data_IF_822588176699
#
_entry.id   IF_822588176699
#
_cell.length_a   1.000
_cell.length_b   1.000
_cell.length_c   1.000
_cell.angle_alpha   90.00
_cell.angle_beta   90.00
_cell.angle_gamma   90.00
#
_symmetry.space_group_name_H-M   'P 1'
#
loop_
_entity.id
_entity.type
_entity.pdbx_description
1 polymer ?
#
# COMPACT_ATOMS: atom_id res chain seq x y z
N UNK A 1 -11.83 45.69 36.63
CA UNK A 1 -12.35 46.03 35.55
C UNK A 1 -11.68 45.47 33.77
N UNK A 2 -12.48 44.83 33.46
CA UNK A 2 -12.25 43.75 32.35
C UNK A 2 -13.31 44.24 30.92
N UNK A 3 -13.58 44.44 29.97
CA UNK A 3 -14.12 45.01 29.24
C UNK A 3 -14.54 43.78 28.31
N UNK A 4 -15.92 42.55 28.17
CA UNK A 4 -16.09 41.94 27.34
C UNK A 4 -16.90 42.40 26.49
N UNK A 5 -16.23 42.38 25.11
CA UNK A 5 -16.64 42.81 23.37
C UNK A 5 -17.52 41.44 23.49
N UNK A 6 -19.08 41.47 23.19
CA UNK A 6 -20.01 40.62 22.67
C UNK A 6 -19.90 41.16 21.31
N UNK A 7 -19.49 39.95 20.05
CA UNK A 7 -19.97 40.69 18.44
C UNK A 7 -20.85 39.13 18.61
N UNK A 8 -22.11 40.21 17.89
CA UNK A 8 -23.14 39.32 17.89
C UNK A 8 -23.22 39.29 15.69
N UNK A 9 -22.84 38.29 15.59
CA UNK A 9 -22.96 37.53 13.85
C UNK A 9 -24.40 37.63 13.69
N UNK A 10 -24.96 38.90 12.59
CA UNK A 10 -26.23 38.34 11.70
C UNK A 10 -25.79 37.46 10.62
N UNK A 11 -27.04 36.32 10.16
CA UNK A 11 -26.83 35.79 9.39
C UNK A 11 -27.35 36.30 8.66
N UNK A 12 -27.20 37.13 6.95
CA UNK A 12 -28.21 37.24 6.25
C UNK A 12 -28.44 36.05 5.18
N UNK A 13 -29.44 35.75 4.91
CA UNK A 13 -29.99 34.58 4.22
C UNK A 13 -30.02 34.89 2.69
N UNK A 14 -29.31 34.72 2.00
CA UNK A 14 -29.05 34.93 0.38
C UNK A 14 -29.64 33.88 -0.10
N UNK A 15 -30.80 34.42 -1.00
CA UNK A 15 -31.80 33.57 -1.74
C UNK A 15 -31.26 33.26 -2.88
N UNK A 16 -30.76 32.27 -3.45
CA UNK A 16 -30.66 32.22 -4.69
C UNK A 16 -31.60 32.15 -5.71
N UNK A 17 -31.76 32.66 -7.05
CA UNK A 17 -32.85 32.24 -7.43
C UNK A 17 -32.70 30.75 -8.75
N UNK A 18 -33.68 30.01 -8.42
CA UNK A 18 -33.74 29.01 -9.56
C UNK A 18 -33.85 29.33 -10.88
N UNK A 19 -32.64 29.38 -11.68
CA UNK A 19 -32.84 29.27 -12.81
C UNK A 19 -33.50 27.60 -13.72
N UNK A 20 -34.78 27.92 -13.79
CA UNK A 20 -35.78 26.98 -14.78
C UNK A 20 -35.20 26.76 -15.72
N UNK A 21 -34.13 25.56 -16.48
CA UNK A 21 -33.66 25.37 -17.24
C UNK A 21 -34.71 24.65 -18.63
N UNK A 22 -35.13 25.51 -19.62
CA UNK A 22 -36.18 25.13 -20.11
C UNK A 22 -35.50 23.75 -21.18
N UNK A 23 -36.39 22.28 -20.62
CA UNK A 23 -36.16 21.15 -21.30
C UNK A 23 -36.72 20.66 -22.60
N UNK A 24 -36.70 21.73 -23.57
CA UNK A 24 -37.84 21.40 -25.39
C UNK A 24 -36.97 21.72 -26.59
N UNK A 25 -35.28 21.93 -26.12
CA UNK A 25 -34.86 22.29 -27.30
C UNK A 25 -33.92 21.26 -28.07
N UNK A 26 -33.97 19.89 -27.57
CA UNK A 26 -32.56 19.15 -27.84
C UNK A 26 -33.02 17.80 -28.69
N UNK A 27 -34.38 18.08 -29.34
CA UNK A 27 -34.36 16.86 -30.59
C UNK A 27 -34.57 17.31 -31.83
N UNK A 28 -34.01 18.49 -32.40
CA UNK A 28 -34.06 18.94 -33.92
C UNK A 28 -32.64 19.01 -34.76
N UNK A 29 -31.52 19.03 -33.60
CA UNK A 29 -30.21 18.99 -34.47
C UNK A 29 -29.44 17.46 -34.40
N UNK A 30 -30.30 16.29 -34.07
CA UNK A 30 -30.00 15.17 -34.82
C UNK A 30 -30.27 14.31 -35.53
N UNK A 31 -30.90 15.03 -36.89
CA UNK A 31 -31.27 14.87 -38.20
C UNK A 31 -31.04 15.50 -39.45
N UNK A 32 -29.56 16.25 -39.29
CA UNK A 32 -29.21 17.06 -40.54
C UNK A 32 -27.59 16.76 -40.61
N UNK A 33 -26.84 15.79 -39.84
CA UNK A 33 -25.76 15.47 -39.43
C UNK A 33 -25.62 14.30 -40.50
N UNK A 34 -26.54 13.29 -40.47
CA UNK A 34 -26.71 11.76 -41.52
C UNK A 34 -27.11 11.80 -42.36
N UNK A 35 -26.96 12.44 -43.71
CA UNK A 35 -26.92 12.89 -44.74
C UNK A 35 -25.84 13.07 -45.66
N UNK A 36 -24.54 13.74 -44.39
CA UNK A 36 -23.41 14.11 -45.23
C UNK A 36 -22.21 13.79 -45.16
N UNK A 37 -22.38 12.50 -44.67
CA UNK A 37 -21.42 11.50 -44.42
C UNK A 37 -21.12 10.19 -45.68
N UNK A 38 -21.78 10.33 -46.23
CA UNK A 38 -21.58 8.82 -47.31
C UNK A 38 -21.21 9.50 -48.69
N UNK A 39 -20.28 10.49 -48.87
CA UNK A 39 -19.80 11.12 -50.11
C UNK A 39 -18.14 11.07 -49.73
N UNK A 40 -17.63 10.92 -48.44
CA UNK A 40 -15.98 11.15 -48.51
C UNK A 40 -15.18 9.68 -48.29
N UNK A 41 -15.43 8.82 -48.38
CA UNK A 41 -14.48 7.85 -48.67
C UNK A 41 -14.43 6.82 -49.62
N UNK A 42 -13.77 7.63 -50.74
CA UNK A 42 -13.05 7.43 -51.98
C UNK A 42 -12.02 7.92 -52.64
N UNK A 43 -11.17 8.47 -51.87
CA UNK A 43 -10.22 9.13 -51.92
C UNK A 43 -9.19 9.27 -50.78
N UNK A 44 -8.17 8.26 -50.43
CA UNK A 44 -7.08 8.01 -49.09
C UNK A 44 -6.43 7.02 -48.92
N UNK A 45 -7.42 5.69 -49.48
CA UNK A 45 -6.53 4.10 -49.04
C UNK A 45 -5.41 3.88 -50.20
N UNK A 46 -4.38 5.30 -50.42
CA UNK A 46 -3.19 4.85 -51.25
C UNK A 46 -1.57 5.58 -50.79
N UNK A 47 -1.35 5.18 -49.58
CA UNK A 47 -0.26 5.15 -48.63
C UNK A 47 0.37 4.40 -47.67
N UNK A 48 0.71 3.41 -47.94
CA UNK A 48 2.08 2.41 -46.79
C UNK A 48 1.88 1.03 -47.68
N UNK A 49 2.67 1.13 -48.73
CA UNK A 49 2.88 0.15 -49.63
C UNK A 49 4.12 0.13 -48.18
N UNK A 50 4.61 -0.57 -47.18
CA UNK A 50 6.02 -1.19 -46.86
C UNK A 50 6.26 -2.12 -47.34
N UNK A 51 7.27 -2.01 -48.39
CA UNK A 51 8.22 -2.53 -49.08
C UNK A 51 8.92 -3.72 -47.69
N UNK A 52 8.55 -4.62 -47.48
CA UNK A 52 9.47 -5.41 -46.50
C UNK A 52 10.88 -6.26 -47.49
N UNK A 53 11.84 -4.98 -47.22
CA UNK A 53 13.19 -5.07 -47.31
C UNK A 53 13.65 -4.90 -46.31
N UNK A 54 14.17 -6.00 -45.44
CA UNK A 54 15.43 -5.89 -44.05
C UNK A 54 15.29 -4.43 -43.54
N UNK A 55 14.79 -4.58 -42.65
CA UNK A 55 15.10 -4.32 -40.89
C UNK A 55 15.29 -3.05 -40.55
N UNK A 56 14.75 -2.32 -40.24
CA UNK A 56 14.49 -0.98 -39.46
C UNK A 56 12.71 -0.37 -39.88
N UNK A 57 12.50 -0.39 -38.62
CA UNK A 57 11.12 0.02 -38.65
C UNK A 57 11.60 1.66 -37.84
N UNK A 58 11.53 2.25 -38.82
CA UNK A 58 11.97 3.54 -38.38
C UNK A 58 10.08 4.55 -38.27
N UNK A 59 9.96 4.45 -37.04
CA UNK A 59 8.43 5.04 -36.95
C UNK A 59 8.80 7.17 -37.00
N UNK A 60 8.45 7.68 -37.85
CA UNK A 60 8.58 8.82 -38.17
C UNK A 60 7.43 9.58 -36.90
N UNK A 61 8.46 10.06 -36.15
CA UNK A 61 8.14 10.77 -34.99
C UNK A 61 7.78 12.29 -35.51
N UNK A 62 6.70 12.74 -35.90
CA UNK A 62 6.21 13.80 -36.26
C UNK A 62 6.82 14.29 -34.82
N UNK A 63 7.57 15.67 -34.90
CA UNK A 63 7.38 16.85 -33.90
C UNK A 63 6.06 17.07 -33.61
N UNK A 64 5.56 17.07 -32.57
CA UNK A 64 3.94 17.49 -31.86
C UNK A 64 4.54 18.81 -31.37
N UNK A 65 4.38 20.13 -32.22
CA UNK A 65 4.89 21.48 -31.89
C UNK A 65 4.17 22.08 -30.75
N UNK A 66 4.01 21.63 -29.57
CA UNK A 66 3.80 22.21 -28.13
C UNK A 66 3.92 23.67 -27.87
N UNK A 67 2.76 24.82 -27.80
CA UNK A 67 2.66 25.91 -27.70
C UNK A 67 3.42 25.93 -26.30
N UNK A 68 4.23 26.71 -25.83
CA UNK A 68 5.17 26.93 -24.48
C UNK A 68 3.89 27.32 -23.62
N UNK A 69 2.97 27.90 -23.66
CA UNK A 69 1.87 28.95 -23.47
C UNK A 69 0.94 27.70 -22.80
N UNK A 70 0.65 26.93 -23.60
CA UNK A 70 -0.18 25.77 -22.70
C UNK A 70 -0.05 25.10 -22.66
N UNK A 71 1.87 24.61 -22.59
CA UNK A 71 2.61 23.50 -21.67
C UNK A 71 1.98 24.14 -20.33
N UNK A 72 2.83 25.03 -20.41
CA UNK A 72 2.30 25.95 -18.93
C UNK A 72 1.21 25.93 -18.00
N UNK A 73 0.41 26.13 -18.76
CA UNK A 73 -1.46 26.21 -18.08
C UNK A 73 -1.91 24.80 -17.81
N UNK A 74 -0.74 23.58 -18.69
CA UNK A 74 -1.48 22.41 -18.30
C UNK A 74 -1.17 21.40 -17.54
N UNK A 75 0.42 22.02 -16.71
CA UNK A 75 0.71 21.60 -16.03
C UNK A 75 0.19 22.38 -14.69
N UNK A 76 -0.15 23.39 -14.47
CA UNK A 76 -0.54 24.23 -13.06
C UNK A 76 -2.47 23.26 -12.95
N UNK A 77 -2.73 23.28 -13.89
CA UNK A 77 -4.11 22.48 -13.91
C UNK A 77 -3.80 20.69 -13.21
N UNK A 78 -3.06 20.06 -13.41
CA UNK A 78 -2.47 18.75 -13.41
C UNK A 78 -2.18 19.00 -11.86
N UNK A 79 -1.39 20.06 -11.57
CA UNK A 79 -1.04 19.98 -10.10
C UNK A 79 -2.27 20.38 -9.14
N UNK A 80 -2.81 21.28 -9.84
CA UNK A 80 -4.27 21.79 -8.80
C UNK A 80 -5.20 20.38 -8.64
N UNK A 81 -5.45 19.55 -9.74
CA UNK A 81 -6.21 18.51 -9.75
C UNK A 81 -5.41 17.65 -8.41
N UNK A 82 -4.24 17.42 -8.78
CA UNK A 82 -3.31 16.18 -7.33
C UNK A 82 -3.57 17.11 -6.55
N UNK A 83 -3.67 17.84 -6.01
CA UNK A 83 -3.82 18.32 -4.21
C UNK A 83 -5.38 18.39 -3.91
N UNK A 84 -6.33 18.72 -4.81
CA UNK A 84 -7.62 18.55 -4.90
C UNK A 84 -8.01 16.97 -4.48
N UNK A 85 -7.52 15.79 -4.89
CA UNK A 85 -7.47 14.83 -4.63
C UNK A 85 -6.94 14.24 -3.72
N UNK A 86 -5.87 15.04 -2.98
CA UNK A 86 -5.20 14.80 -1.75
C UNK A 86 -6.24 15.08 -0.58
N UNK A 87 -6.96 15.80 -0.89
CA UNK A 87 -8.05 16.87 -0.06
C UNK A 87 -9.20 15.56 0.42
N UNK A 88 -9.45 15.10 -0.65
CA UNK A 88 -10.58 13.96 -0.65
C UNK A 88 -10.00 12.66 -0.16
N UNK A 89 -9.11 12.03 -0.78
CA UNK A 89 -8.99 10.64 0.05
C UNK A 89 -7.99 10.65 1.23
N UNK A 90 -7.74 11.93 2.03
CA UNK A 90 -6.94 12.20 3.26
C UNK A 90 -7.89 13.22 4.69
N UNK A 91 -9.23 12.70 4.49
CA UNK A 91 -9.81 13.60 5.48
C UNK A 91 -9.26 12.93 7.09
N UNK A 92 -8.66 12.16 7.54
CA UNK A 92 -8.27 11.82 8.75
C UNK A 92 -6.83 12.08 8.52
N UNK A 93 -6.28 13.08 8.12
CA UNK A 93 -4.70 13.53 8.47
C UNK A 93 -4.69 14.99 9.03
N UNK A 94 -6.24 15.52 9.27
CA UNK A 94 -6.20 16.92 9.91
C UNK A 94 -6.87 16.78 11.23
N UNK A 95 -7.04 15.96 11.91
CA UNK A 95 -7.96 15.89 12.88
C UNK A 95 -7.25 15.07 14.20
N UNK A 96 -5.60 15.07 14.00
CA UNK A 96 -5.05 14.16 14.97
C UNK A 96 -3.92 15.08 15.63
N UNK A 97 -4.34 16.54 15.79
CA UNK A 97 -3.58 17.29 17.20
C UNK A 97 -4.51 17.82 18.05
N UNK A 98 -4.56 16.77 19.21
CA UNK A 98 -5.45 17.37 20.20
C UNK A 98 -5.36 16.30 21.60
N UNK A 99 -4.44 16.61 22.25
CA UNK A 99 -3.66 15.87 23.57
C UNK A 99 -4.92 15.16 24.58
N UNK A 100 -4.32 13.86 24.26
CA UNK A 100 -5.02 13.24 25.91
C UNK A 100 -4.23 13.58 26.67
N UNK A 101 -5.41 14.55 27.68
CA UNK A 101 -5.01 14.75 29.02
C UNK A 101 -6.09 14.35 29.95
N UNK A 102 -6.31 13.98 31.09
CA UNK A 102 -7.03 14.04 32.57
C UNK A 102 -7.99 13.04 32.35
N UNK A 103 -7.42 12.06 33.26
CA UNK A 103 -7.59 11.02 34.15
C UNK A 103 -9.34 11.10 34.68
N UNK A 104 -10.39 10.48 34.57
CA UNK A 104 -10.93 10.08 35.88
C UNK A 104 -11.34 8.60 36.09
N UNK A 105 -11.09 8.31 37.29
CA UNK A 105 -10.81 7.45 38.23
C UNK A 105 -12.24 7.31 38.57
N UNK A 106 -13.83 6.51 38.33
CA UNK A 106 -15.02 6.32 39.43
C UNK A 106 -14.78 5.56 39.62
N UNK A 107 -14.04 4.92 40.96
CA UNK A 107 -14.40 3.92 42.22
C UNK A 107 -16.02 3.51 41.75
N UNK A 108 -16.51 2.16 42.14
CA UNK A 108 -17.72 2.08 42.42
C UNK A 108 -17.22 0.73 43.07
N UNK A 109 -16.90 0.24 44.32
CA UNK A 109 -16.24 -0.93 45.66
C UNK A 109 -18.24 -1.70 45.72
N UNK A 110 -18.53 -2.63 45.19
CA UNK A 110 -19.41 -3.18 46.19
C UNK A 110 -18.97 -4.94 46.34
N UNK A 111 -18.33 -4.91 47.65
CA UNK A 111 -18.49 -5.83 48.07
C UNK A 111 -19.68 -7.05 48.44
N UNK A 112 -19.37 -8.38 47.78
CA UNK A 112 -20.29 -9.63 48.48
C UNK A 112 -20.19 -10.99 48.01
N UNK A 113 -19.71 -11.50 48.61
CA UNK A 113 -19.88 -12.84 48.95
C UNK A 113 -20.22 -13.99 48.32
N UNK A 114 -19.00 -15.12 48.68
CA UNK A 114 -18.86 -16.32 49.11
C UNK A 114 -19.66 -17.61 48.44
N UNK A 115 -19.57 -18.45 48.06
CA UNK A 115 -20.41 -19.98 48.10
C UNK A 115 -20.66 -20.68 47.13
N UNK A 116 -19.78 -21.39 46.62
CA UNK A 116 -19.61 -22.88 46.55
C UNK A 116 -20.58 -23.83 46.60
N UNK A 117 -20.43 -25.12 45.41
CA UNK A 117 -20.99 -26.16 44.75
C UNK A 117 -21.98 -26.86 43.93
N UNK A 118 -21.04 -27.16 43.08
CA UNK A 118 -21.66 -28.45 42.43
C UNK A 118 -23.00 -29.23 42.34
N UNK A 119 -23.01 -29.02 40.51
CA UNK A 119 -23.88 -30.57 40.25
C UNK A 119 -23.96 -30.37 38.66
N UNK A 120 -22.97 -31.30 37.85
CA UNK A 120 -23.65 -32.66 37.15
C UNK A 120 -24.10 -32.07 35.96
N UNK A 121 -24.07 -32.34 34.96
CA UNK A 121 -24.19 -33.15 33.69
C UNK A 121 -24.84 -33.10 32.26
N UNK A 122 -23.84 -33.54 31.28
CA UNK A 122 -24.30 -33.60 29.82
C UNK A 122 -25.15 -32.32 29.13
N UNK A 123 -24.86 -31.87 27.70
CA UNK A 123 -25.48 -32.43 26.36
C UNK A 123 -24.31 -31.73 25.54
N UNK A 124 -23.91 -32.01 24.44
CA UNK A 124 -23.35 -32.03 23.22
C UNK A 124 -23.99 -30.58 22.40
N UNK A 125 -22.72 -30.23 21.50
CA UNK A 125 -23.12 -29.77 20.32
C UNK A 125 -23.10 -27.78 20.00
N UNK A 126 -22.20 -27.54 18.92
CA UNK A 126 -21.51 -26.73 18.44
C UNK A 126 -21.09 -25.29 18.28
N UNK A 127 -20.01 -24.98 18.33
CA UNK A 127 -19.38 -24.43 17.15
C UNK A 127 -19.01 -22.55 17.55
N UNK A 128 -17.96 -22.07 17.97
CA UNK A 128 -17.13 -20.63 17.51
C UNK A 128 -17.34 -20.08 18.64
N UNK A 129 -16.08 -19.83 19.29
CA UNK A 129 -15.19 -18.69 18.63
C UNK A 129 -13.93 -18.83 19.45
N UNK A 130 -12.75 -18.29 18.53
CA UNK A 130 -11.35 -17.84 19.07
C UNK A 130 -11.07 -17.38 20.21
N UNK A 131 -10.91 -17.68 21.29
CA UNK A 131 -10.34 -16.82 22.23
C UNK A 131 -9.31 -17.16 23.21
N UNK A 132 -7.73 -16.95 22.29
CA UNK A 132 -6.71 -17.40 23.32
C UNK A 132 -5.65 -16.68 22.51
N UNK A 133 -5.50 -15.33 23.49
CA UNK A 133 -4.50 -14.95 24.57
C UNK A 133 -3.10 -14.28 23.89
N UNK A 134 -2.97 -13.07 25.19
CA UNK A 134 -2.32 -12.39 24.50
C UNK A 134 -0.40 -12.83 25.43
N UNK A 135 0.15 -12.73 24.29
CA UNK A 135 1.53 -12.76 24.64
C UNK A 135 2.46 -11.66 24.31
N UNK A 136 2.42 -10.16 24.73
CA UNK A 136 3.11 -9.25 24.85
C UNK A 136 4.54 -9.53 25.86
N UNK A 137 5.40 -10.30 24.68
CA UNK A 137 7.00 -10.71 25.01
C UNK A 137 7.63 -8.99 25.08
N UNK A 138 7.47 -7.78 26.22
CA UNK A 138 8.59 -7.39 26.50
C UNK A 138 9.91 -7.48 26.41
N UNK A 139 10.82 -7.97 25.44
CA UNK A 139 12.42 -7.75 25.90
C UNK A 139 12.77 -7.18 25.96
N UNK A 140 12.92 -6.60 27.21
CA UNK A 140 14.48 -5.62 28.06
C UNK A 140 15.70 -5.76 26.80
N UNK A 141 15.98 -4.15 27.15
CA UNK A 141 17.24 -4.56 26.55
C UNK A 141 18.68 -4.93 27.63
N UNK A 142 19.53 -5.68 27.23
CA UNK A 142 20.75 -5.69 27.79
C UNK A 142 21.68 -4.84 27.26
N UNK A 143 22.39 -3.19 27.34
CA UNK A 143 23.63 -3.33 27.08
C UNK A 143 25.09 -4.53 27.69
N UNK A 144 24.88 -5.25 26.56
CA UNK A 144 26.40 -5.46 26.73
C UNK A 144 27.30 -5.35 25.56
N UNK A 145 28.54 -4.79 26.04
CA UNK A 145 29.70 -4.76 25.42
C UNK A 145 30.53 -6.13 25.50
N UNK A 146 30.20 -7.07 24.76
CA UNK A 146 31.04 -8.29 25.06
C UNK A 146 32.05 -8.30 23.81
N UNK A 147 33.10 -7.67 23.89
CA UNK A 147 34.01 -7.53 22.92
C UNK A 147 34.69 -9.27 22.50
N UNK A 148 33.96 -10.66 22.73
CA UNK A 148 34.30 -11.91 22.00
C UNK A 148 34.26 -11.64 21.06
N UNK A 149 35.35 -12.37 20.12
CA UNK A 149 35.24 -11.88 18.45
C UNK A 149 34.05 -13.07 18.17
N UNK A 150 33.07 -12.19 17.53
CA UNK A 150 31.85 -12.90 17.07
C UNK A 150 32.20 -13.44 15.86
N UNK A 151 32.42 -14.63 15.95
CA UNK A 151 32.50 -15.99 14.83
C UNK A 151 31.21 -16.34 14.23
N UNK A 152 30.44 -15.62 14.80
CA UNK A 152 29.25 -15.76 14.20
C UNK A 152 28.98 -16.16 12.64
N UNK A 153 27.28 -16.50 12.18
CA UNK A 153 26.95 -15.83 10.66
C UNK A 153 25.67 -14.96 10.62
N UNK A 154 25.89 -14.46 9.65
CA UNK A 154 24.63 -13.57 9.16
C UNK A 154 23.16 -14.90 8.83
N UNK A 155 22.05 -14.41 9.84
CA UNK A 155 21.18 -15.35 8.97
C UNK A 155 19.78 -14.15 8.54
N UNK A 156 19.06 -14.52 7.81
CA UNK A 156 17.88 -14.45 7.31
C UNK A 156 16.70 -14.83 7.68
N UNK A 157 15.37 -14.44 8.60
CA UNK A 157 14.40 -15.22 8.75
C UNK A 157 13.58 -14.44 8.08
N UNK A 158 12.19 -15.12 7.30
CA UNK A 158 10.88 -14.78 6.79
C UNK A 158 10.26 -14.62 8.46
N UNK A 159 9.51 -13.74 8.46
CA UNK A 159 8.84 -13.63 9.81
C UNK A 159 7.36 -13.98 9.59
N UNK A 160 6.38 -12.46 9.52
CA UNK A 160 4.80 -12.81 9.13
C UNK A 160 4.62 -12.37 7.63
N UNK A 161 4.10 -12.81 7.18
CA UNK A 161 3.27 -12.60 6.25
C UNK A 161 2.12 -12.40 5.93
N UNK A 162 2.14 -10.37 5.75
CA UNK A 162 0.34 -10.09 5.81
C UNK A 162 -0.39 -10.43 4.24
N UNK A 163 -2.08 -10.97 4.58
CA UNK A 163 -2.65 -11.44 3.40
C UNK A 163 -4.03 -10.77 3.67
N UNK A 164 -4.42 -10.57 2.23
CA UNK A 164 -5.86 -10.34 2.15
C UNK A 164 -6.55 -11.44 1.38
N UNK A 165 -7.43 -11.91 1.62
CA UNK A 165 -8.63 -12.39 0.43
C UNK A 165 -9.39 -11.23 -0.25
N UNK A 166 -9.72 -11.29 -1.40
CA UNK A 166 -11.19 -10.52 -2.19
C UNK A 166 -11.62 -11.51 -3.05
N UNK A 167 -13.09 -11.15 -3.44
CA UNK A 167 -13.59 -11.76 -4.40
C UNK A 167 -13.26 -12.08 -5.68
N UNK A 168 -12.12 -11.07 -6.03
CA UNK A 168 -11.36 -11.39 -6.91
C UNK A 168 -9.67 -11.97 -7.38
N UNK A 169 -10.21 -12.60 -6.48
CA UNK A 169 -8.41 -13.06 -5.69
C UNK A 169 -7.49 -12.84 -4.66
N UNK A 170 -6.34 -12.92 -4.24
CA UNK A 170 -5.46 -12.55 -2.89
C UNK A 170 -4.95 -12.22 -3.55
N UNK A 171 -4.34 -11.14 -2.26
CA UNK A 171 -3.17 -10.16 -1.69
C UNK A 171 -2.60 -10.66 -1.34
N UNK A 172 -1.11 -10.34 -1.21
CA UNK A 172 0.12 -10.31 0.30
C UNK A 172 0.07 -8.43 0.17
N UNK A 173 0.30 -8.00 1.49
CA UNK A 173 0.25 -6.70 1.29
C UNK A 173 1.38 -6.24 1.94
N UNK A 174 2.31 -7.47 2.90
CA UNK A 174 3.49 -6.78 3.80
C UNK A 174 3.96 -8.49 4.21
N UNK A 175 4.81 -8.24 4.52
CA UNK A 175 6.51 -9.33 4.60
C UNK A 175 7.10 -8.95 5.94
N UNK A 176 7.25 -9.54 6.99
CA UNK A 176 8.03 -9.11 8.03
C UNK A 176 9.42 -10.35 7.60
N UNK A 177 10.35 -9.93 8.41
CA UNK A 177 11.74 -10.55 8.07
C UNK A 177 12.26 -10.00 9.46
N UNK A 178 13.50 -11.00 9.92
CA UNK A 178 14.67 -10.75 10.92
C UNK A 178 15.89 -10.98 10.42
N UNK A 179 16.94 -10.08 10.22
CA UNK A 179 18.01 -9.77 10.25
C UNK A 179 19.27 -10.32 11.58
N UNK A 180 19.64 -11.36 11.72
CA UNK A 180 20.93 -11.72 12.72
C UNK A 180 22.03 -11.47 12.14
N UNK A 181 22.75 -10.31 12.61
CA UNK A 181 23.86 -10.85 12.07
C UNK A 181 25.04 -10.73 13.28
N UNK A 182 26.00 -12.20 13.36
CA UNK A 182 26.92 -12.37 14.51
C UNK A 182 27.96 -12.62 13.76
N UNK A 183 28.45 -11.70 12.47
CA UNK A 183 29.83 -11.47 12.31
C UNK A 183 30.10 -10.09 11.87
N UNK A 184 30.15 -9.18 10.87
CA UNK A 184 30.18 -8.33 10.48
C UNK A 184 29.65 -7.17 10.34
N UNK A 185 30.01 -5.83 10.79
CA UNK A 185 29.21 -4.79 10.85
C UNK A 185 28.46 -4.29 8.85
N UNK A 186 27.53 -4.34 8.46
CA UNK A 186 27.34 -4.18 7.11
C UNK A 186 26.10 -2.91 7.16
N UNK A 187 25.38 -3.03 5.34
CA UNK A 187 24.45 -2.42 5.51
C UNK A 187 23.08 -2.94 5.00
N UNK A 188 22.19 -3.67 5.62
CA UNK A 188 21.24 -4.30 4.99
C UNK A 188 20.38 -4.21 3.91
N UNK A 189 20.24 -4.77 2.54
CA UNK A 189 19.38 -4.57 1.81
C UNK A 189 19.01 -5.75 1.36
N UNK A 190 17.40 -5.35 1.93
CA UNK A 190 16.94 -7.02 1.49
C UNK A 190 15.86 -7.15 0.40
N UNK A 191 16.43 -7.87 -0.76
CA UNK A 191 14.93 -7.95 -2.03
C UNK A 191 14.04 -8.90 -1.49
N UNK A 192 12.49 -8.57 -2.19
CA UNK A 192 11.44 -9.33 -1.61
C UNK A 192 11.05 -9.71 -3.31
N UNK A 193 10.75 -11.24 -3.25
CA UNK A 193 10.38 -11.92 -4.69
C UNK A 193 8.68 -12.50 -3.62
N UNK A 194 7.85 -12.18 -4.51
CA UNK A 194 6.62 -13.23 -4.52
C UNK A 194 6.20 -13.69 -5.79
N UNK A 195 5.74 -15.05 -5.78
CA UNK A 195 5.40 -15.16 -6.99
C UNK A 195 4.84 -17.32 -6.60
N UNK A 196 4.13 -17.50 -7.67
CA UNK A 196 3.60 -18.97 -7.83
C UNK A 196 4.74 -19.94 -8.25
N UNK A 197 4.31 -21.13 -7.85
CA UNK A 197 5.43 -22.61 -8.61
C UNK A 197 5.34 -22.28 -9.66
N UNK A 198 4.13 -21.70 -10.62
CA UNK A 198 3.86 -21.82 -12.11
C UNK A 198 4.38 -20.44 -12.53
N UNK A 199 4.52 -19.58 -11.93
CA UNK A 199 4.98 -18.13 -12.58
C UNK A 199 6.15 -17.97 -13.25
N UNK A 200 5.89 -17.24 -14.50
CA UNK A 200 6.68 -16.97 -15.40
C UNK A 200 7.99 -16.66 -14.64
N UNK A 201 9.53 -16.83 -15.35
CA UNK A 201 10.76 -16.79 -14.58
C UNK A 201 11.05 -15.47 -14.13
N UNK A 202 9.84 -14.29 -14.78
CA UNK A 202 10.25 -12.59 -14.61
C UNK A 202 9.89 -12.40 -12.79
N UNK A 203 8.63 -13.59 -12.70
CA UNK A 203 8.40 -13.26 -11.39
C UNK A 203 9.37 -13.94 -10.13
N UNK A 204 9.94 -14.55 -10.58
CA UNK A 204 11.05 -15.34 -9.66
C UNK A 204 12.41 -14.44 -10.00
N UNK A 205 12.77 -13.83 -10.79
CA UNK A 205 13.97 -12.97 -11.00
C UNK A 205 13.87 -11.67 -10.90
N UNK A 206 12.97 -11.07 -10.56
CA UNK A 206 12.82 -9.42 -10.24
C UNK A 206 11.88 -9.34 -8.87
N UNK A 207 12.40 -8.18 -8.06
CA UNK A 207 12.27 -8.72 -6.78
C UNK A 207 11.08 -7.77 -6.99
N UNK A 208 9.87 -7.83 -6.33
CA UNK A 208 8.57 -7.09 -6.40
C UNK A 208 8.51 -6.04 -5.61
N UNK A 209 9.71 -5.81 -4.02
CA UNK A 209 10.24 -4.60 -3.19
C UNK A 209 11.47 -4.70 -2.92
N UNK A 210 12.39 -3.36 -2.64
CA UNK A 210 13.84 -3.73 -1.84
C UNK A 210 13.55 -3.10 -1.12
N UNK A 211 14.09 -3.32 0.23
CA UNK A 211 14.53 -2.88 1.37
C UNK A 211 16.05 -2.51 1.58
N UNK A 212 16.12 -1.16 1.71
CA UNK A 212 16.95 -0.81 2.43
C UNK A 212 17.22 -0.34 3.76
N UNK A 213 18.46 -0.39 4.89
CA UNK A 213 18.47 -0.08 6.04
C UNK A 213 18.79 1.91 5.72
N UNK A 214 18.80 1.88 7.03
CA UNK A 214 18.97 3.70 6.67
C UNK A 214 20.53 3.83 7.33
N UNK A 215 21.26 2.77 8.12
CA UNK A 215 22.22 2.69 8.76
C UNK A 215 22.44 1.69 8.65
N UNK A 216 24.19 1.03 9.26
CA UNK A 216 25.30 -0.27 9.41
C UNK A 216 24.24 -1.02 10.23
N UNK A 217 24.27 -1.95 10.04
CA UNK A 217 24.00 -2.85 11.41
C UNK A 217 24.87 -3.43 11.36
N UNK A 218 25.03 -3.22 12.79
CA UNK A 218 26.29 -3.50 14.13
C UNK A 218 26.75 -5.33 13.88
N UNK A 219 27.69 -5.91 14.29
CA UNK A 219 27.84 -7.16 14.94
C UNK A 219 27.17 -7.47 15.74
N UNK A 220 26.29 -8.54 16.54
CA UNK A 220 25.71 -8.94 17.55
C UNK A 220 24.35 -8.38 17.02
N UNK A 221 24.33 -7.45 16.76
CA UNK A 221 22.96 -6.90 16.80
C UNK A 221 21.91 -7.49 15.29
N UNK A 222 20.49 -7.47 15.86
CA UNK A 222 19.45 -7.82 14.98
C UNK A 222 18.74 -6.49 14.44
N UNK A 223 18.05 -6.75 13.17
CA UNK A 223 16.87 -5.93 12.20
C UNK A 223 16.08 -6.83 12.21
N UNK A 224 14.80 -5.97 13.20
CA UNK A 224 13.25 -6.60 12.64
C UNK A 224 12.63 -5.25 11.83
N UNK A 225 11.81 -6.01 10.72
CA UNK A 225 11.23 -5.15 9.67
C UNK A 225 10.18 -5.76 9.26
N UNK A 226 9.14 -5.03 9.36
CA UNK A 226 7.70 -5.25 8.44
C UNK A 226 8.22 -4.03 6.98
N UNK A 227 7.55 -4.95 6.11
CA UNK A 227 7.74 -4.03 4.05
C UNK A 227 6.94 -4.48 3.70
N UNK A 228 5.80 -2.92 3.72
CA UNK A 228 4.24 -3.03 2.73
C UNK A 228 4.71 -3.34 1.27
N UNK A 229 4.11 -4.33 0.78
CA UNK A 229 4.22 -5.11 -1.11
C UNK A 229 2.93 -4.96 -1.26
N UNK A 230 2.73 -4.77 -2.32
CA UNK A 230 1.77 -5.44 -3.47
C UNK A 230 2.12 -6.34 -4.52
N UNK A 231 1.53 -7.52 -4.02
CA UNK A 231 1.79 -8.73 -5.20
C UNK A 231 -0.09 -8.93 -4.73
N UNK A 232 -0.75 -9.36 -5.80
CA UNK A 232 -1.88 -9.97 -6.26
C UNK A 232 -2.06 -11.28 -6.81
N UNK A 233 -2.95 -11.90 -6.74
CA UNK A 233 -3.04 -13.36 -7.25
C UNK A 233 -4.42 -13.49 -7.51
N UNK A 234 -4.86 -14.00 -9.11
CA UNK A 234 -6.39 -14.33 -9.16
C UNK A 234 -6.57 -15.53 -8.77
N UNK A 235 -5.64 -16.03 -8.72
CA UNK A 235 -6.17 -17.59 -8.21
C UNK A 235 -5.40 -17.77 -6.29
N UNK A 236 -5.75 -18.03 -5.55
CA UNK A 236 -5.90 -17.71 -4.22
C UNK A 236 -5.55 -19.04 -3.55
N UNK A 237 -5.88 -20.31 -4.53
CA UNK A 237 -5.38 -21.98 -4.32
C UNK A 237 -4.10 -22.13 -5.01
N UNK A 238 -3.54 -22.74 -4.04
CA UNK A 238 -2.23 -23.12 -4.00
C UNK A 238 -1.22 -22.33 -3.22
N UNK A 239 -0.12 -22.48 -2.77
CA UNK A 239 1.05 -21.72 -2.18
C UNK A 239 1.70 -21.05 -2.96
N UNK A 240 1.95 -19.87 -2.38
CA UNK A 240 2.72 -18.41 -2.56
C UNK A 240 3.80 -18.36 -1.98
N UNK A 241 5.07 -18.09 -3.01
CA UNK A 241 6.60 -18.59 -2.12
C UNK A 241 6.94 -16.54 -2.14
N UNK A 242 7.45 -16.64 -0.29
CA UNK A 242 7.98 -15.36 -0.74
C UNK A 242 9.41 -15.61 0.06
N UNK A 243 10.14 -15.41 -1.02
CA UNK A 243 11.85 -15.53 -1.23
C UNK A 243 11.89 -13.91 -0.78
N UNK A 244 13.25 -14.23 0.16
CA UNK A 244 14.11 -13.02 0.42
C UNK A 244 15.45 -13.38 0.14
N UNK A 245 16.15 -12.33 0.01
CA UNK A 245 17.61 -12.29 -0.63
C UNK A 245 18.10 -11.16 0.43
N UNK A 246 19.39 -11.17 0.76
CA UNK A 246 20.03 -10.29 1.93
C UNK A 246 20.92 -10.24 1.43
N UNK A 247 21.55 -8.96 1.21
CA UNK A 247 22.54 -8.21 0.57
C UNK A 247 23.62 -7.22 1.34
N UNK A 248 24.39 -7.00 1.43
CA UNK A 248 24.95 -6.07 1.62
C UNK A 248 25.33 -4.93 0.75
N UNK A 249 24.56 -3.70 1.11
CA UNK A 249 24.15 -2.36 -0.36
C UNK A 249 25.47 -2.14 -0.29
N UNK A 250 26.74 -1.98 0.26
CA UNK A 250 28.41 -1.44 0.04
C UNK A 250 28.81 -2.57 -1.52
N UNK A 251 28.42 -3.85 -1.06
CA UNK A 251 29.24 -4.61 -2.34
C UNK A 251 28.32 -5.43 -3.19
N UNK A 252 26.86 -5.27 -2.99
CA UNK A 252 26.06 -6.07 -3.17
C UNK A 252 26.45 -7.74 -3.29
N UNK A 253 27.01 -7.94 -2.33
CA UNK A 253 26.91 -9.08 -1.72
C UNK A 253 26.02 -10.17 -1.11
N UNK A 254 25.22 -10.82 -1.81
CA UNK A 254 24.69 -12.05 -1.26
C UNK A 254 25.22 -12.65 -0.10
N UNK A 255 24.43 -12.34 1.04
CA UNK A 255 25.01 -13.05 2.53
C UNK A 255 23.98 -14.27 2.82
N UNK A 256 22.76 -14.12 2.64
CA UNK A 256 22.07 -14.78 3.06
C UNK A 256 20.82 -15.20 2.40
N UNK A 257 20.02 -16.32 2.08
CA UNK A 257 18.55 -16.40 1.60
C UNK A 257 17.80 -17.01 2.56
N UNK A 258 16.29 -16.43 2.51
CA UNK A 258 15.25 -17.34 3.06
C UNK A 258 13.87 -17.62 2.09
N UNK A 259 13.17 -18.62 2.67
CA UNK A 259 11.63 -18.36 1.29
C UNK A 259 10.71 -19.31 2.67
N UNK A 260 9.56 -18.52 2.09
CA UNK A 260 8.18 -19.03 3.07
C UNK A 260 7.21 -19.86 2.12
N UNK A 261 6.51 -20.46 1.68
CA UNK A 261 5.43 -20.81 1.08
C UNK A 261 4.13 -20.74 2.63
N UNK A 262 3.35 -19.53 1.89
CA UNK A 262 1.98 -18.98 2.13
C UNK A 262 0.51 -19.23 1.31
N UNK A 263 -0.48 -20.05 2.05
CA UNK A 263 -1.92 -19.94 1.57
C UNK A 263 -2.13 -18.38 1.53
N UNK A 264 -2.78 -17.74 0.83
CA UNK A 264 -4.12 -16.96 0.71
C UNK A 264 -5.11 -16.99 1.23
N UNK A 265 -5.25 -16.71 2.55
CA UNK A 265 -6.77 -17.17 3.25
C UNK A 265 -7.11 -15.66 4.06
#
# INVERSE_FOLDING_TARGET
MFCVFGMSEKKEDVEIPFATYDVEGRKKAKQKEHEHSEHSHSKEHNIFNIKKEKGEIVIPLHPIKLNARTFERSIFIAIILFLASLLVFKPAFIFWEGNPLVKETASNDVVGAVTTENSSNDTIEAETAEEEEEEEEEEEEPEETSSGGLTGKIKLIVGVIGSEEKDTGGKITSVGFVVDNQKSAFVPQVKIYIFDADSRDIYKTRPRETYEAESVLGAGKKLSKVVSVLAQFPDTSGGKTVKLELYDAETDELLDDGSKVVVIS
#
